data_IF_148718318069
#
_entry.id   IF_148718318069
#
_cell.length_a   1.000
_cell.length_b   1.000
_cell.length_c   1.000
_cell.angle_alpha   90.00
_cell.angle_beta   90.00
_cell.angle_gamma   90.00
#
_symmetry.space_group_name_H-M   'P 1'
#
loop_
_entity.id
_entity.type
_entity.pdbx_description
1 polymer ?
#
# COMPACT_ATOMS: atom_id res chain seq x y z
N UNK A 1 -5.36 -7.38 8.42
CA UNK A 1 -5.00 -5.94 8.68
C UNK A 1 -5.10 -4.87 7.45
N UNK A 2 -5.78 -3.85 7.56
CA UNK A 2 -6.20 -2.69 6.36
C UNK A 2 -4.80 -1.76 6.20
N UNK A 3 -4.65 -1.52 5.21
CA UNK A 3 -3.68 -0.73 4.23
C UNK A 3 -3.42 0.44 5.18
N UNK A 4 -4.54 1.14 5.69
CA UNK A 4 -4.81 2.48 6.48
C UNK A 4 -3.68 1.84 7.92
N UNK A 5 -4.43 0.87 8.90
CA UNK A 5 -3.66 0.43 9.87
C UNK A 5 -1.81 -0.19 9.64
N UNK A 6 -1.48 -0.34 8.47
CA UNK A 6 -0.52 -0.27 8.07
C UNK A 6 0.54 0.77 8.13
N UNK A 7 -0.37 1.80 7.37
CA UNK A 7 -0.02 3.21 7.29
C UNK A 7 0.17 4.06 7.82
N UNK A 8 -0.84 4.02 9.11
CA UNK A 8 -1.39 5.51 9.54
C UNK A 8 -0.29 5.75 10.55
N UNK A 9 0.70 5.12 11.31
CA UNK A 9 1.91 5.26 11.97
C UNK A 9 3.30 5.70 11.52
N UNK A 10 3.06 5.97 9.96
CA UNK A 10 4.38 5.59 9.19
C UNK A 10 4.76 7.22 9.10
N UNK A 11 6.09 7.82 10.42
CA UNK A 11 6.28 8.62 9.96
C UNK A 11 7.86 8.71 8.34
N UNK A 12 7.68 9.89 8.05
CA UNK A 12 8.92 10.18 7.13
C UNK A 12 8.19 9.88 5.57
N UNK A 13 8.77 10.29 4.60
CA UNK A 13 8.38 10.12 3.60
C UNK A 13 8.83 9.00 2.57
N UNK A 14 7.85 7.85 2.20
CA UNK A 14 7.87 6.67 1.36
C UNK A 14 7.40 6.94 0.25
N UNK A 15 7.41 6.35 -0.69
CA UNK A 15 6.68 5.71 -1.96
C UNK A 15 6.10 4.45 -1.62
N UNK A 16 4.62 4.85 -2.22
CA UNK A 16 4.04 3.24 -1.53
C UNK A 16 3.13 2.40 -3.35
N UNK A 17 3.67 1.68 -3.27
CA UNK A 17 3.27 0.56 -4.89
C UNK A 17 2.77 0.10 -4.04
N UNK A 18 1.06 -0.05 -4.90
CA UNK A 18 -0.01 -1.45 -4.27
C UNK A 18 -0.04 -2.11 -5.56
N UNK A 19 0.26 -3.37 -5.37
CA UNK A 19 -0.05 -4.80 -6.23
C UNK A 19 -1.60 -5.02 -5.99
N UNK A 20 -2.16 -4.84 -6.93
CA UNK A 20 -3.70 -5.52 -6.98
C UNK A 20 -3.81 -6.90 -7.89
N UNK A 21 -3.91 -7.88 -7.23
CA UNK A 21 -3.90 -9.34 -7.74
C UNK A 21 -5.16 -9.29 -8.36
N UNK A 22 -6.38 -9.08 -8.40
CA UNK A 22 -7.66 -9.44 -8.75
C UNK A 22 -7.84 -9.04 -10.01
N UNK A 23 -6.80 -7.38 -10.69
CA UNK A 23 -6.75 -7.23 -12.03
C UNK A 23 -5.30 -7.04 -12.42
N UNK A 24 -4.66 -7.75 -11.34
CA UNK A 24 -3.39 -7.62 -12.18
C UNK A 24 -2.26 -6.49 -11.99
N UNK A 25 -3.10 -5.06 -11.26
CA UNK A 25 -2.48 -3.77 -11.70
C UNK A 25 -1.49 -3.57 -11.06
N UNK A 26 -1.12 -2.18 -11.02
CA UNK A 26 0.00 -1.71 -10.13
C UNK A 26 0.08 -0.34 -9.93
N UNK A 27 -0.43 0.46 -8.91
CA UNK A 27 -0.60 1.28 -8.67
C UNK A 27 0.31 2.19 -7.59
N UNK A 28 0.96 3.53 -7.81
CA UNK A 28 2.42 4.11 -7.49
C UNK A 28 1.43 5.13 -6.80
N UNK A 29 2.35 5.99 -5.77
CA UNK A 29 1.63 6.55 -4.95
C UNK A 29 2.77 7.32 -4.46
N UNK A 30 3.23 8.69 -4.55
CA UNK A 30 4.20 9.61 -3.78
C UNK A 30 4.12 9.87 -2.91
N UNK A 31 3.11 9.24 -1.59
CA UNK A 31 3.06 9.08 -0.11
C UNK A 31 1.78 8.31 -0.02
N UNK A 32 2.37 7.80 1.77
CA UNK A 32 1.09 7.09 1.96
C UNK A 32 0.38 7.93 2.57
N UNK A 33 0.18 8.32 2.58
CA UNK A 33 -0.77 9.52 2.65
C UNK A 33 -1.93 9.45 1.45
N UNK A 34 -1.40 9.06 0.07
CA UNK A 34 -2.28 9.16 -0.80
C UNK A 34 -2.65 7.76 -1.04
N UNK A 35 -1.88 6.53 -0.87
CA UNK A 35 -2.09 5.04 -0.97
C UNK A 35 -3.22 4.88 0.42
N UNK A 36 -3.39 5.61 1.39
CA UNK A 36 -4.31 5.50 2.31
C UNK A 36 -6.11 5.94 1.77
N UNK A 37 -5.86 6.95 1.35
CA UNK A 37 -6.88 7.98 0.66
C UNK A 37 -7.80 7.17 -0.26
N UNK A 38 -6.63 5.96 -1.09
CA UNK A 38 -7.14 5.18 -2.28
C UNK A 38 -7.41 3.91 -1.96
N UNK A 39 -6.72 3.50 -1.13
CA UNK A 39 -6.70 1.57 -0.54
C UNK A 39 -6.63 1.61 0.98
N UNK A 40 -6.88 2.59 1.64
CA UNK A 40 -6.80 2.40 3.36
C UNK A 40 -8.49 1.52 3.46
N UNK A 41 -8.58 0.70 3.05
CA UNK A 41 -9.91 0.00 3.16
C UNK A 41 -9.79 -1.40 3.27
N UNK A 42 -8.76 -1.22 2.17
CA UNK A 42 -8.27 -2.87 1.49
C UNK A 42 -7.42 -3.57 2.41
N UNK A 43 -7.74 -4.62 2.67
CA UNK A 43 -6.74 -5.56 3.53
C UNK A 43 -5.54 -6.25 2.91
N UNK A 44 -4.46 -6.45 3.87
CA UNK A 44 -3.09 -6.04 3.07
C UNK A 44 -3.19 -8.09 3.14
N UNK A 45 -2.17 -8.45 1.96
CA UNK A 45 -1.89 -9.43 2.37
C UNK A 45 -0.70 -9.90 2.51
N UNK A 46 0.38 -9.08 2.21
CA UNK A 46 1.63 -8.95 2.53
C UNK A 46 2.45 -7.72 2.15
N UNK A 47 3.47 -6.97 2.49
CA UNK A 47 3.96 -6.05 2.02
C UNK A 47 5.31 -6.04 2.61
N UNK A 48 6.42 -5.18 1.76
CA UNK A 48 8.16 -5.37 2.40
C UNK A 48 8.34 -4.11 1.83
N UNK A 49 9.67 -3.77 1.85
CA UNK A 49 10.67 -2.58 1.06
C UNK A 49 11.03 -3.45 -0.11
N UNK A 50 10.67 -2.96 -1.73
CA UNK A 50 11.18 -3.28 -2.50
C UNK A 50 12.37 -2.56 -2.63
N UNK A 51 12.47 -1.00 -2.83
CA UNK A 51 13.51 -0.64 -3.07
C UNK A 51 14.35 0.75 -1.78
N UNK A 52 14.97 1.27 -1.92
CA UNK A 52 15.44 2.64 -0.59
C UNK A 52 13.88 3.31 -1.00
N UNK A 53 13.58 3.55 -0.27
CA UNK A 53 12.39 4.40 -0.25
C UNK A 53 10.84 4.53 -1.26
N UNK A 54 10.55 3.15 -1.38
CA UNK A 54 9.48 2.27 -2.00
C UNK A 54 9.19 1.06 -1.10
N UNK A 55 8.13 1.53 -0.59
CA UNK A 55 7.70 0.06 0.00
C UNK A 55 6.24 -0.31 -0.70
N UNK A 56 6.52 -2.21 -1.41
CA UNK A 56 5.24 -2.38 -1.49
C UNK A 56 4.32 -3.16 -0.64
N UNK A 57 3.01 -3.27 -1.29
CA UNK A 57 1.69 -3.54 -0.48
C UNK A 57 0.93 -4.27 -1.45
N UNK A 58 0.91 -5.84 -1.19
CA UNK A 58 0.00 -6.71 -2.14
C UNK A 58 -1.25 -6.38 -1.06
N UNK A 59 -2.39 -6.77 -1.90
CA UNK A 59 -4.29 -6.39 -1.31
C UNK A 59 -4.57 -7.45 -1.68
N UNK A 60 -5.68 -7.94 -1.00
CA UNK A 60 -7.07 -8.95 -1.47
C UNK A 60 -7.71 -7.60 -2.01
N UNK A 61 -8.19 -8.30 -3.49
CA UNK A 61 -8.57 -7.75 -4.16
C UNK A 61 -10.17 -7.27 -3.49
N UNK A 62 -10.71 -8.01 -2.47
CA UNK A 62 -12.36 -7.86 -1.89
C UNK A 62 -12.19 -7.63 -0.48
N UNK A 63 -13.03 -6.63 0.21
CA UNK A 63 -12.52 -6.22 1.79
C UNK A 63 -13.43 -6.54 3.05
#
# INVERSE_FOLDING_TARGET
>A
MKVRELLKDFNGKIKVRIYDQHDFSTHDFATHEQAILNYGHFTVRNWGIEEEGVMFINIQSQF
#
